data_IF_922189930226
#
_entry.id   IF_922189930226
#
_cell.length_a   1.000
_cell.length_b   1.000
_cell.length_c   1.000
_cell.angle_alpha   90.00
_cell.angle_beta   90.00
_cell.angle_gamma   90.00
#
_symmetry.space_group_name_H-M   'P 1'
#
loop_
_entity.id
_entity.type
_entity.pdbx_description
1 polymer ?
#
# COMPACT_ATOMS: atom_id res chain seq x y z
N UNK A 1 48.97 -43.94 -110.88
CA UNK A 1 49.13 -42.54 -110.98
C UNK A 1 48.66 -42.02 -109.55
N UNK A 2 49.20 -41.85 -108.54
CA UNK A 2 48.22 -41.85 -107.77
C UNK A 2 47.86 -40.12 -107.29
N UNK A 3 46.60 -39.91 -106.64
CA UNK A 3 45.83 -38.45 -106.56
C UNK A 3 47.00 -37.58 -105.03
N UNK A 4 47.55 -37.14 -105.92
CA UNK A 4 48.89 -36.31 -105.17
C UNK A 4 47.99 -34.72 -104.73
N UNK A 5 46.99 -34.32 -105.23
CA UNK A 5 45.49 -32.93 -105.19
C UNK A 5 45.22 -33.52 -103.73
N UNK A 6 44.37 -35.14 -103.60
CA UNK A 6 43.56 -34.99 -102.58
C UNK A 6 44.16 -35.30 -101.18
N UNK A 7 45.82 -35.81 -101.22
CA UNK A 7 46.61 -35.64 -99.61
C UNK A 7 47.28 -34.35 -99.79
N UNK A 8 47.25 -33.41 -100.71
CA UNK A 8 47.93 -32.02 -100.20
C UNK A 8 46.31 -31.04 -99.77
N UNK A 9 45.23 -31.44 -100.16
CA UNK A 9 43.96 -30.47 -100.01
C UNK A 9 44.11 -31.60 -97.88
N UNK A 10 43.65 -32.44 -98.03
CA UNK A 10 43.54 -33.02 -96.57
C UNK A 10 44.37 -32.42 -95.37
N UNK A 11 45.88 -32.51 -96.08
CA UNK A 11 47.07 -31.99 -95.50
C UNK A 11 47.03 -30.88 -94.99
N UNK A 12 46.48 -29.48 -95.44
CA UNK A 12 45.98 -28.21 -95.93
C UNK A 12 45.10 -27.96 -94.98
N UNK A 13 43.93 -28.99 -94.97
CA UNK A 13 42.65 -28.79 -93.56
C UNK A 13 43.32 -29.32 -92.36
N UNK A 14 43.74 -30.12 -92.21
CA UNK A 14 44.50 -30.47 -91.03
C UNK A 14 45.51 -29.08 -90.50
N UNK A 15 46.31 -28.77 -91.14
CA UNK A 15 46.94 -27.63 -90.62
C UNK A 15 46.06 -26.43 -90.08
N UNK A 16 45.05 -26.28 -91.11
CA UNK A 16 44.48 -25.21 -91.18
C UNK A 16 42.99 -25.55 -89.18
N UNK A 17 42.98 -26.81 -89.24
CA UNK A 17 42.32 -27.29 -87.74
C UNK A 17 43.04 -27.24 -86.81
N UNK A 18 44.57 -28.10 -86.85
CA UNK A 18 45.71 -27.41 -86.15
C UNK A 18 45.89 -25.90 -85.52
N UNK A 19 45.85 -24.86 -86.71
CA UNK A 19 45.75 -23.77 -86.70
C UNK A 19 44.56 -23.50 -85.61
N UNK A 20 43.19 -23.40 -85.99
CA UNK A 20 42.09 -23.05 -85.27
C UNK A 20 42.16 -24.22 -83.86
N UNK A 21 42.38 -24.97 -83.65
CA UNK A 21 43.07 -25.69 -82.37
C UNK A 21 44.12 -25.12 -81.48
N UNK A 22 44.86 -24.43 -81.93
CA UNK A 22 45.81 -23.86 -81.32
C UNK A 22 45.47 -22.48 -80.89
N UNK A 23 44.77 -21.87 -81.69
CA UNK A 23 44.03 -20.59 -81.68
C UNK A 23 42.93 -20.63 -80.40
N UNK A 24 42.25 -22.05 -80.34
CA UNK A 24 41.16 -21.60 -79.34
C UNK A 24 41.88 -22.29 -77.81
N UNK A 25 42.72 -23.07 -78.27
CA UNK A 25 43.64 -23.37 -76.86
C UNK A 25 44.19 -22.36 -75.87
N UNK A 26 44.86 -21.41 -77.21
CA UNK A 26 45.58 -19.37 -76.46
C UNK A 26 43.66 -19.17 -76.20
N UNK A 27 43.43 -18.77 -76.30
CA UNK A 27 42.02 -18.20 -75.67
C UNK A 27 41.38 -18.57 -74.69
N UNK A 28 41.69 -20.15 -74.71
CA UNK A 28 41.20 -20.77 -73.13
C UNK A 28 42.27 -20.20 -72.34
N UNK A 29 43.27 -20.84 -72.52
CA UNK A 29 44.66 -20.64 -71.85
C UNK A 29 44.17 -18.79 -71.04
N UNK A 30 44.10 -18.21 -71.78
CA UNK A 30 44.19 -17.19 -71.37
C UNK A 30 42.86 -16.10 -70.42
N UNK A 31 41.57 -17.20 -70.88
CA UNK A 31 40.38 -17.13 -69.96
C UNK A 31 40.48 -18.02 -68.74
N UNK A 32 41.08 -18.76 -68.56
CA UNK A 32 41.45 -19.45 -67.14
C UNK A 32 42.68 -18.51 -66.53
N UNK A 33 43.50 -17.85 -67.02
CA UNK A 33 44.08 -16.85 -66.59
C UNK A 33 43.70 -15.70 -65.89
N UNK A 34 42.96 -15.17 -66.55
CA UNK A 34 42.05 -13.95 -66.38
C UNK A 34 40.86 -14.92 -64.96
N UNK A 35 40.47 -15.68 -65.15
CA UNK A 35 39.54 -16.43 -64.07
C UNK A 35 40.29 -16.75 -62.53
N UNK A 36 42.08 -17.15 -63.00
CA UNK A 36 42.47 -17.24 -61.94
C UNK A 36 43.61 -16.10 -61.24
N UNK A 37 43.06 -14.67 -62.48
CA UNK A 37 43.58 -13.14 -61.25
C UNK A 37 42.23 -12.77 -60.59
N UNK A 38 41.56 -13.53 -61.02
CA UNK A 38 39.78 -12.81 -60.33
C UNK A 38 39.76 -13.90 -58.83
N UNK A 39 40.21 -15.17 -59.19
CA UNK A 39 40.19 -15.77 -57.65
C UNK A 39 41.01 -15.74 -57.01
N UNK A 40 42.14 -15.12 -56.83
CA UNK A 40 43.38 -14.90 -56.63
C UNK A 40 42.88 -13.13 -56.12
N UNK A 41 42.59 -12.31 -56.69
CA UNK A 41 41.56 -11.19 -56.33
C UNK A 41 40.62 -11.38 -54.93
N UNK A 42 39.07 -12.58 -55.00
CA UNK A 42 38.91 -13.03 -54.27
C UNK A 42 39.36 -12.97 -52.83
N UNK A 43 40.78 -13.97 -53.09
CA UNK A 43 41.35 -14.29 -52.05
C UNK A 43 41.84 -13.31 -50.85
N UNK A 44 42.51 -12.26 -51.80
CA UNK A 44 43.02 -11.16 -51.06
C UNK A 44 41.59 -10.51 -50.71
N UNK A 45 41.14 -10.06 -51.55
CA UNK A 45 39.91 -9.51 -50.38
C UNK A 45 39.12 -10.30 -49.02
N UNK A 46 39.02 -11.42 -49.25
CA UNK A 46 38.79 -12.66 -47.94
C UNK A 46 39.84 -12.21 -46.84
N UNK A 47 41.09 -12.47 -47.48
CA UNK A 47 42.59 -12.24 -46.68
C UNK A 47 42.20 -11.25 -45.68
N UNK A 48 41.96 -9.97 -46.41
CA UNK A 48 41.34 -8.98 -46.14
C UNK A 48 40.87 -8.47 -44.90
N UNK A 49 39.28 -9.01 -45.37
CA UNK A 49 38.29 -8.73 -44.37
C UNK A 49 38.40 -9.82 -43.23
N UNK A 50 39.43 -11.06 -43.23
CA UNK A 50 39.61 -11.99 -42.11
C UNK A 50 40.64 -10.89 -40.96
N UNK A 51 41.45 -10.21 -41.44
CA UNK A 51 42.59 -9.44 -40.91
C UNK A 51 41.87 -8.39 -40.35
N UNK A 52 41.19 -7.74 -40.64
CA UNK A 52 40.21 -7.33 -40.12
C UNK A 52 38.99 -7.45 -39.32
N UNK A 53 38.61 -8.73 -39.16
CA UNK A 53 37.78 -8.97 -38.15
C UNK A 53 38.46 -9.44 -36.81
N UNK A 54 39.85 -10.06 -37.31
CA UNK A 54 40.82 -9.96 -36.18
C UNK A 54 40.86 -8.68 -35.42
N UNK A 55 41.45 -7.71 -36.15
CA UNK A 55 41.67 -6.45 -35.13
C UNK A 55 40.42 -6.10 -34.67
N UNK A 56 39.68 -6.31 -35.43
CA UNK A 56 38.32 -5.70 -34.57
C UNK A 56 37.39 -6.77 -33.36
N UNK A 57 37.90 -7.86 -33.54
CA UNK A 57 37.95 -9.11 -32.17
C UNK A 57 39.01 -8.49 -31.03
N UNK A 58 40.20 -8.54 -31.44
CA UNK A 58 41.26 -7.89 -30.26
C UNK A 58 40.91 -6.21 -30.21
N UNK A 59 39.67 -5.71 -30.50
CA UNK A 59 39.71 -4.82 -29.80
C UNK A 59 38.34 -4.68 -29.35
N UNK A 60 37.65 -5.11 -29.86
CA UNK A 60 35.97 -5.18 -29.04
C UNK A 60 35.77 -6.14 -28.15
N UNK A 61 36.61 -7.23 -28.27
CA UNK A 61 36.45 -8.14 -26.96
C UNK A 61 37.44 -7.31 -25.24
N UNK A 62 38.31 -6.96 -25.65
CA UNK A 62 38.47 -6.00 -24.22
C UNK A 62 38.13 -4.96 -23.71
N UNK A 63 36.95 -4.51 -24.78
CA UNK A 63 36.10 -3.27 -24.46
C UNK A 63 34.73 -3.43 -23.31
N UNK A 64 34.61 -4.70 -23.96
CA UNK A 64 33.32 -5.71 -23.50
C UNK A 64 33.70 -5.74 -22.18
N UNK A 65 35.00 -6.61 -21.79
CA UNK A 65 34.94 -7.15 -20.63
C UNK A 65 35.39 -6.10 -19.47
N UNK A 66 36.08 -4.79 -19.99
CA UNK A 66 36.23 -3.78 -19.38
C UNK A 66 34.71 -2.80 -18.73
N UNK A 67 33.42 -3.12 -19.72
CA UNK A 67 32.54 -2.70 -19.45
C UNK A 67 31.26 -3.66 -18.68
N UNK A 68 31.98 -4.97 -19.02
CA UNK A 68 31.54 -5.97 -17.40
C UNK A 68 31.83 -5.57 -16.56
N UNK A 69 32.72 -5.80 -16.54
CA UNK A 69 33.59 -5.23 -14.99
C UNK A 69 33.21 -3.62 -14.58
N UNK A 70 33.01 -3.23 -14.95
CA UNK A 70 32.37 -1.79 -14.91
C UNK A 70 31.09 -1.69 -14.16
N UNK A 71 30.04 -2.33 -14.82
CA UNK A 71 28.74 -2.57 -14.47
C UNK A 71 28.79 -3.30 -13.43
N UNK A 72 29.26 -4.22 -13.09
CA UNK A 72 29.76 -5.15 -11.65
C UNK A 72 30.16 -4.50 -11.01
N UNK A 73 31.15 -3.64 -10.91
CA UNK A 73 31.50 -2.45 -10.15
C UNK A 73 30.27 -1.37 -9.94
N UNK A 74 29.85 -1.12 -10.33
CA UNK A 74 28.78 -0.12 -10.64
C UNK A 74 27.84 -0.38 -9.35
N UNK A 75 27.10 -1.99 -9.55
CA UNK A 75 26.51 -2.56 -9.09
C UNK A 75 26.25 -2.69 -7.73
N UNK A 76 28.05 -3.14 -7.38
CA UNK A 76 28.56 -3.56 -6.21
C UNK A 76 28.40 -1.75 -5.07
N UNK A 77 28.50 -1.10 -6.09
CA UNK A 77 28.70 0.36 -5.44
C UNK A 77 27.32 0.75 -4.83
N UNK A 78 26.16 0.26 -5.95
CA UNK A 78 24.83 0.98 -5.92
C UNK A 78 24.04 -0.23 -4.70
N UNK A 79 24.61 -1.58 -4.84
CA UNK A 79 24.08 -2.32 -3.21
C UNK A 79 25.01 -1.78 -1.73
N UNK A 80 26.40 -1.74 -2.01
CA UNK A 80 27.05 -0.88 -0.55
C UNK A 80 25.79 0.43 -0.10
N UNK A 81 26.01 1.66 -1.32
CA UNK A 81 25.05 2.51 -0.76
C UNK A 81 23.57 2.12 -0.53
N UNK A 82 22.93 1.74 -1.20
CA UNK A 82 21.68 0.95 -0.29
C UNK A 82 21.70 0.38 1.21
N UNK A 83 22.89 -0.46 1.15
CA UNK A 83 22.95 -1.25 2.41
C UNK A 83 23.56 0.29 3.60
N UNK A 84 24.24 0.93 3.52
CA UNK A 84 24.22 1.97 4.23
C UNK A 84 23.15 3.10 4.49
N UNK A 85 22.33 3.07 3.41
CA UNK A 85 21.20 4.10 3.70
C UNK A 85 20.12 3.23 4.82
N UNK A 86 20.18 2.11 4.56
CA UNK A 86 19.55 1.74 5.68
C UNK A 86 20.02 1.03 6.49
N UNK A 87 21.10 0.74 7.13
CA UNK A 87 21.86 1.30 8.20
C UNK A 87 21.66 2.46 9.07
N UNK A 88 21.83 3.82 8.24
CA UNK A 88 21.70 4.85 8.50
C UNK A 88 20.24 5.50 8.98
N UNK A 89 19.24 4.61 8.09
CA UNK A 89 17.85 5.04 8.56
C UNK A 89 17.57 4.45 9.92
N UNK A 90 18.34 3.61 10.41
CA UNK A 90 18.03 2.99 12.02
C UNK A 90 18.39 4.34 13.23
N UNK A 91 19.51 4.53 12.68
CA UNK A 91 20.17 6.00 13.58
C UNK A 91 19.16 7.13 13.26
N UNK A 92 18.42 7.57 12.51
CA UNK A 92 17.32 8.34 12.35
C UNK A 92 15.99 8.13 13.24
N UNK A 93 15.43 6.93 13.35
CA UNK A 93 14.01 6.11 13.81
C UNK A 93 13.80 7.12 15.15
N UNK A 94 14.93 6.78 15.67
CA UNK A 94 14.43 7.64 17.29
C UNK A 94 14.41 9.63 17.10
N UNK A 95 14.59 9.82 15.91
CA UNK A 95 14.62 11.61 15.65
C UNK A 95 13.17 11.43 14.74
N UNK A 96 12.76 10.60 13.23
CA UNK A 96 11.79 10.83 12.70
C UNK A 96 10.66 10.43 13.46
N UNK A 97 10.47 9.49 14.48
CA UNK A 97 9.41 9.42 15.43
C UNK A 97 9.00 9.84 16.47
N UNK A 98 9.76 11.14 16.92
CA UNK A 98 10.09 12.03 18.23
C UNK A 98 8.22 12.59 18.13
N UNK A 99 8.23 13.19 16.89
CA UNK A 99 7.35 13.31 16.83
C UNK A 99 5.59 12.81 16.97
N UNK A 100 5.53 11.85 16.56
CA UNK A 100 4.40 10.88 16.33
C UNK A 100 4.27 10.18 17.57
N UNK A 101 5.53 9.85 18.99
CA UNK A 101 5.55 9.48 19.63
C UNK A 101 5.01 10.77 21.07
N UNK A 102 5.25 11.84 20.36
CA UNK A 102 5.17 12.60 21.32
C UNK A 102 3.18 13.27 21.08
N UNK A 103 2.89 13.58 20.02
CA UNK A 103 1.37 13.39 19.51
C UNK A 103 0.49 12.82 20.19
N UNK A 104 1.07 10.91 20.21
CA UNK A 104 0.01 10.15 20.83
C UNK A 104 -0.83 9.53 19.55
N UNK A 105 -1.35 8.52 20.06
CA UNK A 105 -1.97 7.30 19.38
C UNK A 105 -3.52 8.07 18.94
N UNK A 106 -4.04 9.29 19.68
CA UNK A 106 -5.62 9.71 19.65
C UNK A 106 -5.87 9.93 18.29
N UNK A 107 -6.81 9.26 17.70
CA UNK A 107 -7.61 10.23 16.00
C UNK A 107 -6.63 9.58 15.35
N UNK A 108 -5.40 8.91 15.38
CA UNK A 108 -4.47 7.97 14.16
C UNK A 108 -3.41 7.02 14.68
N UNK A 109 -4.36 5.87 15.07
CA UNK A 109 -4.32 4.78 16.16
C UNK A 109 -3.12 4.00 14.49
N UNK A 110 -3.53 3.40 13.43
CA UNK A 110 -2.65 3.08 11.92
C UNK A 110 -1.15 3.80 12.11
N UNK A 111 -1.26 5.16 11.84
CA UNK A 111 0.08 5.68 11.76
C UNK A 111 1.17 5.47 12.87
N UNK A 112 0.18 5.86 14.33
CA UNK A 112 1.04 5.26 15.67
C UNK A 112 1.87 3.82 15.90
N UNK A 113 0.81 3.46 15.72
CA UNK A 113 1.14 1.87 15.16
C UNK A 113 2.48 1.09 14.39
N UNK A 114 2.34 2.35 13.24
CA UNK A 114 2.95 2.11 12.37
C UNK A 114 4.54 2.56 12.35
N UNK A 115 4.41 3.69 13.21
CA UNK A 115 5.57 4.38 13.76
C UNK A 115 6.33 3.90 14.97
N UNK A 116 5.45 2.92 15.68
CA UNK A 116 5.77 1.97 16.92
C UNK A 116 6.55 0.76 16.43
N UNK A 117 5.89 0.16 15.38
CA UNK A 117 6.17 -1.08 14.43
C UNK A 117 8.08 -0.44 13.74
N UNK A 118 7.99 0.95 13.34
CA UNK A 118 9.56 1.51 12.40
C UNK A 118 10.35 1.45 13.83
N UNK A 119 9.88 1.88 15.53
CA UNK A 119 11.10 1.54 16.61
C UNK A 119 11.40 0.31 16.71
N UNK A 120 10.15 -0.96 16.88
CA UNK A 120 10.42 -1.97 16.95
C UNK A 120 11.64 -2.80 16.29
N UNK A 121 11.67 -2.41 14.74
CA UNK A 121 12.20 -2.61 13.65
C UNK A 121 14.10 -2.29 14.27
N UNK A 122 14.23 -1.17 14.44
CA UNK A 122 15.62 -0.56 15.02
C UNK A 122 15.72 -1.10 16.33
N UNK A 123 15.07 -1.67 17.35
CA UNK A 123 15.61 -2.22 18.48
C UNK A 123 16.24 -3.35 18.14
N UNK A 124 15.00 -4.35 17.23
CA UNK A 124 16.07 -5.53 16.97
C UNK A 124 16.84 -5.67 16.27
N UNK A 125 17.00 -4.19 15.01
CA UNK A 125 18.46 -3.87 14.63
C UNK A 125 19.80 -3.88 15.36
N UNK A 126 19.36 -3.20 16.68
CA UNK A 126 20.46 -2.60 17.37
C UNK A 126 20.77 -4.02 18.06
N UNK A 127 19.80 -4.67 19.31
CA UNK A 127 19.84 -5.78 19.64
C UNK A 127 21.06 -6.35 18.73
N UNK A 128 20.34 -6.93 17.36
CA UNK A 128 21.42 -7.82 17.50
C UNK A 128 22.96 -7.60 16.56
N UNK A 129 23.21 -6.79 15.97
CA UNK A 129 24.55 -5.60 15.62
C UNK A 129 25.23 -5.27 16.74
N UNK A 130 24.61 -4.86 17.43
CA UNK A 130 25.07 -3.25 18.69
C UNK A 130 24.64 -3.44 20.16
N UNK A 131 24.08 -4.47 21.05
CA UNK A 131 23.59 -4.69 22.13
C UNK A 131 24.00 -3.18 23.14
N UNK A 132 24.90 -2.92 23.15
CA UNK A 132 25.43 -1.95 24.50
C UNK A 132 25.38 -0.62 23.86
N UNK A 133 25.09 -0.47 22.72
CA UNK A 133 24.87 0.94 22.19
C UNK A 133 23.90 1.80 22.97
N UNK A 134 24.13 3.35 23.34
CA UNK A 134 23.09 4.34 23.76
C UNK A 134 22.06 4.69 22.49
N UNK A 135 21.88 4.22 21.35
CA UNK A 135 21.50 4.26 20.85
C UNK A 135 20.48 3.26 21.16
N UNK A 136 20.70 2.01 21.01
CA UNK A 136 19.42 0.87 21.47
C UNK A 136 18.69 1.42 22.69
N UNK A 137 19.16 1.81 24.19
CA UNK A 137 18.48 2.72 25.17
C UNK A 137 17.70 3.17 25.12
N UNK A 138 18.09 4.58 24.09
CA UNK A 138 17.17 5.25 23.09
C UNK A 138 15.70 4.65 22.88
N UNK A 139 16.18 4.32 21.42
CA UNK A 139 15.26 3.84 20.89
C UNK A 139 14.30 2.68 21.88
N UNK A 140 14.38 1.86 22.50
CA UNK A 140 13.72 0.78 23.72
C UNK A 140 12.98 2.04 24.66
N UNK A 141 13.95 3.31 25.02
CA UNK A 141 13.01 3.79 26.05
C UNK A 141 11.85 4.74 25.20
N UNK A 142 11.63 4.79 23.84
CA UNK A 142 11.08 5.64 22.88
C UNK A 142 9.54 4.37 22.62
N UNK A 143 10.39 3.36 22.67
CA UNK A 143 9.30 1.95 22.34
C UNK A 143 8.31 1.98 23.57
N UNK A 144 8.93 2.28 25.03
CA UNK A 144 8.03 1.77 26.00
C UNK A 144 7.77 2.81 26.62
N UNK A 145 7.81 3.90 26.35
CA UNK A 145 6.96 5.67 26.19
C UNK A 145 5.77 5.34 25.17
N UNK A 146 6.10 4.52 23.80
CA UNK A 146 5.25 4.33 22.97
C UNK A 146 3.83 3.28 23.67
N UNK A 147 4.02 2.68 24.02
CA UNK A 147 3.55 1.50 24.87
C UNK A 147 2.35 2.07 26.06
N UNK A 148 3.41 2.92 26.61
CA UNK A 148 2.44 3.53 27.96
C UNK A 148 1.33 4.70 27.10
N UNK A 149 1.71 4.79 26.20
CA UNK A 149 0.32 6.09 25.51
C UNK A 149 -0.38 5.35 25.01
N UNK A 150 -0.17 3.82 24.54
CA UNK A 150 -1.23 2.95 23.71
C UNK A 150 -2.28 2.96 25.34
N UNK A 151 -2.04 2.09 26.15
CA UNK A 151 -2.50 1.71 27.57
C UNK A 151 -2.94 2.47 27.83
N UNK A 152 -2.38 3.94 28.20
CA UNK A 152 -3.22 5.37 28.43
C UNK A 152 -4.50 5.66 27.50
N UNK A 153 -4.21 5.04 26.46
CA UNK A 153 -5.89 5.03 25.00
C UNK A 153 -6.57 4.59 25.52
N UNK A 154 -6.24 3.33 25.60
CA UNK A 154 -6.94 2.33 25.63
C UNK A 154 -8.04 2.41 26.79
N UNK A 155 -7.35 3.11 27.60
CA UNK A 155 -7.88 3.52 29.14
C UNK A 155 -8.84 4.41 28.71
N UNK A 156 -8.38 5.43 28.07
CA UNK A 156 -9.09 6.62 27.46
C UNK A 156 -10.50 6.01 27.05
N UNK A 157 -10.24 5.76 25.82
CA UNK A 157 -11.44 4.72 25.14
C UNK A 157 -12.69 4.58 25.82
N UNK A 158 -12.35 3.53 26.49
CA UNK A 158 -13.20 3.16 27.56
C UNK A 158 -13.47 3.65 28.53
N UNK A 159 -12.89 4.59 29.17
CA UNK A 159 -13.66 5.14 30.79
C UNK A 159 -14.76 6.20 29.53
N UNK A 160 -14.11 6.93 28.37
CA UNK A 160 -15.08 7.79 27.78
C UNK A 160 -16.44 7.89 27.06
N UNK A 161 -16.31 6.35 26.32
CA UNK A 161 -17.11 5.69 25.88
C UNK A 161 -17.69 4.61 26.37
N UNK A 162 -17.47 3.93 27.53
CA UNK A 162 -18.04 2.89 28.11
C UNK A 162 -19.27 3.84 29.16
N UNK A 163 -20.74 3.94 28.37
CA UNK A 163 -21.74 4.34 29.46
C UNK A 163 -22.42 3.43 30.22
N UNK A 164 -23.40 3.88 31.32
CA UNK A 164 -24.23 3.37 31.91
C UNK A 164 -25.65 3.37 30.71
N UNK A 165 -26.18 2.04 30.80
CA UNK A 165 -27.18 2.12 29.65
C UNK A 165 -28.05 2.19 30.36
N UNK A 166 -29.07 3.02 29.93
CA UNK A 166 -30.85 3.67 30.15
C UNK A 166 -32.04 2.88 30.22
N UNK A 167 -32.31 2.67 31.16
CA UNK A 167 -33.22 2.20 32.31
C UNK A 167 -34.19 1.39 30.88
N UNK A 168 -34.35 2.39 30.34
CA UNK A 168 -35.96 1.92 28.61
C UNK A 168 -35.20 1.13 27.59
N UNK A 169 -33.77 1.10 27.73
CA UNK A 169 -33.24 0.48 26.79
C UNK A 169 -33.20 -0.92 27.09
N UNK A 170 -32.79 -1.71 28.44
CA UNK A 170 -32.27 -2.44 28.77
C UNK A 170 -33.96 -2.89 29.18
N UNK A 171 -35.57 -2.29 29.59
CA UNK A 171 -36.44 -2.79 29.35
C UNK A 171 -36.73 -3.00 27.90
N UNK A 172 -36.57 -2.39 27.08
CA UNK A 172 -37.08 -2.90 25.54
C UNK A 172 -36.23 -4.12 25.40
N UNK A 173 -35.26 -4.37 25.75
CA UNK A 173 -34.10 -5.35 25.46
C UNK A 173 -34.67 -6.85 26.07
N UNK A 174 -35.58 -6.31 27.25
CA UNK A 174 -36.29 -7.82 27.96
C UNK A 174 -37.58 -7.91 27.61
N UNK A 175 -38.34 -7.18 27.09
CA UNK A 175 -39.55 -7.25 26.82
C UNK A 175 -40.09 -7.30 25.85
N UNK A 176 -38.88 -7.74 25.09
CA UNK A 176 -38.98 -8.42 23.40
C UNK A 176 -40.12 -10.09 23.86
N UNK A 177 -41.23 -9.70 23.74
CA UNK A 177 -42.34 -11.31 24.49
C UNK A 177 -41.63 -11.73 23.44
N UNK A 178 -42.19 -13.24 23.53
CA UNK A 178 -41.82 -14.60 22.76
C UNK A 178 -42.64 -15.15 22.19
N UNK A 179 -43.82 -14.09 21.64
CA UNK A 179 -45.09 -14.19 20.60
C UNK A 179 -44.22 -13.68 19.24
N UNK A 180 -43.60 -12.86 18.81
CA UNK A 180 -42.99 -12.47 17.78
C UNK A 180 -42.10 -13.17 16.99
N UNK A 181 -42.80 -14.04 15.65
CA UNK A 181 -41.18 -15.11 15.04
C UNK A 181 -40.38 -13.92 14.01
N UNK A 182 -40.52 -12.80 14.34
CA UNK A 182 -39.30 -11.98 13.75
C UNK A 182 -38.92 -11.13 14.75
N UNK A 183 -37.77 -12.03 15.15
CA UNK A 183 -37.37 -10.52 15.97
C UNK A 183 -35.57 -10.13 15.19
N UNK A 184 -35.66 -9.21 15.25
CA UNK A 184 -34.67 -8.18 14.90
C UNK A 184 -33.61 -8.25 16.32
N UNK A 185 -32.88 -9.11 16.15
CA UNK A 185 -31.87 -9.04 17.49
C UNK A 185 -31.59 -8.04 17.63
N UNK A 186 -31.83 -7.19 19.04
CA UNK A 186 -31.69 -6.08 19.37
C UNK A 186 -30.47 -6.00 19.82
N UNK A 187 -29.45 -5.93 19.03
CA UNK A 187 -28.37 -5.32 19.60
C UNK A 187 -27.81 -4.31 20.27
N UNK A 188 -27.47 -4.10 21.71
CA UNK A 188 -27.14 -3.15 22.63
C UNK A 188 -25.71 -2.50 22.15
N UNK A 189 -25.95 -1.69 21.33
CA UNK A 189 -23.98 -1.24 21.29
C UNK A 189 -23.87 -0.32 22.29
N UNK A 190 -22.78 -1.09 22.97
CA UNK A 190 -22.24 -0.67 24.00
C UNK A 190 -21.35 0.44 23.64
N UNK A 191 -20.45 0.44 22.25
CA UNK A 191 -19.22 1.42 22.26
C UNK A 191 -19.39 1.46 20.58
N UNK A 192 -19.09 2.94 20.28
CA UNK A 192 -19.20 2.72 18.92
C UNK A 192 -18.23 1.88 17.72
N UNK A 193 -18.65 1.98 16.64
CA UNK A 193 -17.84 0.93 15.98
C UNK A 193 -16.26 1.33 16.09
N UNK A 194 -16.05 2.53 15.32
CA UNK A 194 -15.00 3.26 15.11
C UNK A 194 -14.19 3.09 16.38
N UNK A 195 -14.24 3.19 17.50
CA UNK A 195 -13.98 3.06 19.16
C UNK A 195 -13.78 1.64 19.37
N UNK A 196 -14.26 0.74 18.86
CA UNK A 196 -14.73 -0.90 19.31
C UNK A 196 -13.17 -1.71 18.53
N UNK A 197 -13.11 -0.94 16.93
CA UNK A 197 -11.98 -1.03 16.33
C UNK A 197 -10.54 -0.92 16.57
N UNK A 198 -10.38 0.48 17.30
CA UNK A 198 -9.35 0.68 18.08
C UNK A 198 -8.95 0.29 19.17
N UNK A 199 -10.09 -0.02 19.82
CA UNK A 199 -10.04 -0.64 21.19
C UNK A 199 -9.57 -2.52 20.99
N UNK A 200 -10.07 -2.98 20.25
CA UNK A 200 -9.36 -4.14 19.47
C UNK A 200 -8.19 -4.11 19.25
N UNK A 201 -7.76 -3.32 18.19
CA UNK A 201 -6.19 -3.15 17.62
C UNK A 201 -5.34 -3.08 18.50
N UNK A 202 -5.61 -1.75 19.98
CA UNK A 202 -4.57 -1.47 21.00
C UNK A 202 -4.39 -3.12 21.36
N UNK A 203 -5.57 -3.75 21.74
CA UNK A 203 -5.89 -4.75 22.58
C UNK A 203 -4.81 -5.96 22.50
N UNK A 204 -4.74 -5.80 20.49
CA UNK A 204 -4.14 -7.27 20.20
C UNK A 204 -2.65 -6.73 19.82
N UNK A 205 -2.32 -5.58 20.29
CA UNK A 205 -1.30 -5.43 19.77
C UNK A 205 -0.44 -5.30 21.60
N UNK A 206 -1.44 -4.98 22.72
CA UNK A 206 -0.80 -5.05 23.79
C UNK A 206 -0.34 -6.87 24.15
N UNK A 207 -1.13 -7.15 23.90
CA UNK A 207 -1.17 -8.64 23.96
C UNK A 207 0.34 -9.51 23.55
N UNK A 208 0.48 -8.84 22.12
CA UNK A 208 1.78 -9.62 21.85
C UNK A 208 3.07 -8.36 22.10
N UNK A 209 2.94 -7.68 22.29
CA UNK A 209 3.88 -6.33 22.93
C UNK A 209 4.03 -6.04 24.15
N UNK A 210 2.77 -6.64 24.91
CA UNK A 210 2.60 -6.13 26.35
C UNK A 210 3.77 -6.53 27.07
N UNK A 211 4.14 -6.24 28.63
CA UNK A 211 4.87 -6.53 29.61
C UNK A 211 4.21 -7.42 30.28
N UNK A 212 2.84 -6.98 30.14
CA UNK A 212 1.62 -7.44 31.46
C UNK A 212 -0.03 -7.07 31.02
N UNK A 213 -0.99 -7.71 31.62
CA UNK A 213 -1.87 -7.97 31.22
C UNK A 213 -3.12 -6.50 31.64
N UNK A 214 -2.47 -5.73 32.29
CA UNK A 214 -2.93 -5.00 33.12
C UNK A 214 -3.88 -4.19 32.62
N UNK A 215 -4.05 -3.93 31.44
CA UNK A 215 -5.01 -3.16 30.28
C UNK A 215 -5.99 -3.98 30.31
N UNK A 216 -5.98 -5.80 31.02
CA UNK A 216 -7.44 -6.39 30.97
C UNK A 216 -7.96 -6.32 32.65
N UNK A 217 -7.37 -5.86 33.28
CA UNK A 217 -7.64 -5.19 34.60
C UNK A 217 -8.43 -4.26 34.25
N UNK A 218 -7.60 -2.82 33.80
CA UNK A 218 -8.61 -1.54 33.42
C UNK A 218 -9.77 -2.12 32.55
N UNK A 219 -10.24 -2.81 31.77
CA UNK A 219 -11.07 -3.43 31.11
C UNK A 219 -12.32 -3.73 31.77
N UNK A 220 -12.23 -4.59 32.80
CA UNK A 220 -13.15 -5.34 33.67
C UNK A 220 -13.33 -4.38 34.59
N UNK A 221 -12.75 -3.55 34.96
CA UNK A 221 -12.98 -3.00 35.96
C UNK A 221 -13.93 -1.71 35.65
N UNK A 222 -13.57 -1.24 34.60
CA UNK A 222 -14.41 -0.05 33.74
C UNK A 222 -15.85 -0.64 33.03
N UNK A 223 -16.32 -1.58 32.59
CA UNK A 223 -17.30 -2.25 32.16
C UNK A 223 -17.88 -2.70 33.40
N UNK A 224 -17.05 -3.63 34.60
CA UNK A 224 -18.06 -3.90 35.75
C UNK A 224 -18.73 -2.93 36.52
N UNK A 225 -17.84 -1.34 36.19
CA UNK A 225 -18.54 -0.28 37.41
C UNK A 225 -19.51 -0.23 36.39
N UNK A 226 -19.61 0.40 35.14
CA UNK A 226 -20.88 0.51 33.96
C UNK A 226 -21.45 -0.35 34.26
N UNK A 227 -21.60 -1.44 34.33
CA UNK A 227 -22.67 -2.71 34.18
C UNK A 227 -23.61 -2.45 35.77
N UNK A 228 -23.23 -2.29 36.88
CA UNK A 228 -23.34 -1.94 38.32
C UNK A 228 -24.01 -0.79 38.29
N UNK A 229 -23.62 0.47 37.44
CA UNK A 229 -24.64 1.37 37.75
C UNK A 229 -26.18 1.62 36.85
N UNK A 230 -25.65 0.53 35.55
CA UNK A 230 -26.76 0.58 34.50
C UNK A 230 -28.18 -0.30 35.55
N UNK A 231 -27.50 -1.44 36.14
CA UNK A 231 -28.61 -2.06 37.09
C UNK A 231 -28.89 -1.22 38.13
N UNK A 232 -28.22 0.28 39.18
CA UNK A 232 -28.57 0.36 39.97
C UNK A 232 -29.81 1.23 38.89
N UNK A 233 -29.83 1.90 37.99
CA UNK A 233 -29.94 3.28 37.34
C UNK A 233 -31.87 2.09 36.91
N UNK A 234 -31.58 1.12 36.56
CA UNK A 234 -32.96 0.04 36.46
C UNK A 234 -33.98 0.11 37.70
N UNK A 235 -33.07 -0.21 39.21
CA UNK A 235 -33.75 -0.40 40.29
C UNK A 235 -34.08 1.46 40.44
N UNK A 236 -33.65 2.16 40.15
CA UNK A 236 -34.03 3.62 40.53
C UNK A 236 -35.38 3.94 39.97
N UNK A 237 -35.21 3.46 38.53
CA UNK A 237 -36.06 4.08 37.31
C UNK A 237 -38.16 3.02 38.03
N UNK A 238 -37.96 1.60 38.64
CA UNK A 238 -38.63 1.11 39.10
C UNK A 238 -39.42 2.02 40.42
N UNK A 239 -38.61 2.15 41.25
CA UNK A 239 -38.87 3.11 41.92
C UNK A 239 -39.67 4.16 42.19
N UNK A 240 -39.27 4.94 41.04
CA UNK A 240 -39.98 6.13 40.77
C UNK A 240 -41.11 6.31 39.67
N UNK A 241 -41.01 4.80 39.02
CA UNK A 241 -42.43 4.41 38.18
C UNK A 241 -43.23 3.83 39.84
N UNK A 242 -43.16 3.78 40.30
CA UNK A 242 -44.17 2.89 41.54
C UNK A 242 -44.59 3.67 42.56
N UNK A 243 -43.61 4.87 42.48
CA UNK A 243 -44.05 6.28 43.48
C UNK A 243 -44.88 6.86 42.75
N UNK A 244 -44.88 6.81 41.12
CA UNK A 244 -45.87 7.97 40.77
C UNK A 244 -47.31 7.01 40.34
N UNK A 245 -47.52 5.79 41.28
CA UNK A 245 -49.34 5.33 41.20
C UNK A 245 -49.47 6.08 41.24
N UNK A 246 -49.45 7.19 42.26
CA UNK A 246 -50.53 8.55 42.83
C UNK A 246 -50.68 9.44 41.51
N UNK A 247 -51.59 8.94 40.59
CA UNK A 247 -52.42 10.07 39.69
C UNK A 247 -52.08 10.75 38.95
N UNK A 248 -51.40 10.72 37.44
CA UNK A 248 -51.92 11.99 36.80
C UNK A 248 -53.44 11.25 35.62
N UNK A 249 -54.51 11.77 35.87
CA UNK A 249 -55.61 11.43 34.75
C UNK A 249 -55.17 11.46 33.41
N UNK A 250 -55.89 10.73 33.06
CA UNK A 250 -56.01 10.63 31.14
C UNK A 250 -56.70 11.94 31.02
N UNK A 251 -56.40 12.98 30.10
CA UNK A 251 -56.79 14.01 29.44
C UNK A 251 -58.38 13.01 28.75
N UNK A 252 -59.47 13.12 29.24
CA UNK A 252 -60.88 12.75 28.77
C UNK A 252 -60.78 13.30 27.56
N UNK A 253 -60.85 13.26 26.32
CA UNK A 253 -61.58 13.91 25.08
C UNK A 253 -63.03 14.53 25.72
N UNK A 254 -63.36 15.49 25.58
CA UNK A 254 -64.58 16.27 25.98
C UNK A 254 -65.69 15.94 24.43
N UNK A 255 -66.29 15.11 23.94
CA UNK A 255 -66.74 14.89 23.36
C UNK A 255 -68.08 16.12 23.33
N UNK A 256 -68.10 17.46 22.50
CA UNK A 256 -68.98 18.07 22.63
C UNK A 256 -69.61 18.14 20.76
N UNK A 257 -70.95 17.40 21.03
CA UNK A 257 -71.92 18.00 19.78
C UNK A 257 -71.68 19.81 19.08
N UNK A 258 -71.60 19.49 17.65
CA UNK A 258 -72.09 21.02 17.07
C UNK A 258 -73.63 21.32 16.93
N UNK A 259 -73.65 22.21 17.83
CA UNK A 259 -75.20 23.04 16.79
C UNK A 259 -74.77 24.53 16.66
N UNK A 260 -74.43 25.12 15.20
CA UNK A 260 -73.89 26.41 15.03
C UNK A 260 -75.64 27.41 15.60
N UNK A 261 -75.62 28.57 15.15
CA UNK A 261 -74.94 29.20 14.07
C UNK A 261 -74.60 31.06 14.46
N UNK A 262 -74.15 31.53 13.89
CA UNK A 262 -73.83 33.46 13.31
C UNK A 262 -73.33 34.06 13.81
N UNK A 263 -72.33 34.50 13.04
CA UNK A 263 -71.51 35.82 12.29
C UNK A 263 -70.93 36.79 13.65
N UNK A 264 -70.06 37.47 13.22
CA UNK A 264 -69.38 38.83 12.38
C UNK A 264 -67.86 38.69 12.77
N UNK A 265 -67.21 39.27 11.52
CA UNK A 265 -66.30 39.28 10.91
C UNK A 265 -64.93 40.34 11.91
N UNK A 266 -63.42 40.22 12.19
CA UNK A 266 -62.31 40.57 12.93
C UNK A 266 -62.04 41.90 11.79
N UNK A 267 -62.19 43.09 12.56
CA UNK A 267 -61.83 44.40 12.52
C UNK A 267 -60.26 44.24 12.43
N UNK A 268 -59.17 44.66 11.29
CA UNK A 268 -58.05 44.92 11.02
C UNK A 268 -57.88 46.15 12.28
N UNK A 269 -56.61 45.74 12.61
CA UNK A 269 -55.53 46.79 13.18
C UNK A 269 -54.77 47.84 11.84
N UNK A 270 -54.79 48.79 11.76
CA UNK A 270 -54.32 49.75 10.32
C UNK A 270 -53.04 49.90 11.03
N UNK A 271 -52.26 49.60 9.62
CA UNK A 271 -50.80 49.95 9.69
C UNK A 271 -50.97 51.52 9.28
N UNK A 272 -49.86 52.54 9.97
CA UNK A 272 -49.87 53.95 10.13
C UNK A 272 -47.95 54.25 9.13
N UNK A 273 -47.73 54.40 8.09
CA UNK A 273 -46.22 54.90 8.18
C UNK A 273 -45.78 56.54 8.29
N UNK A 274 -45.07 56.55 8.58
CA UNK A 274 -44.24 58.15 8.24
C UNK A 274 -44.24 58.59 9.38
N UNK A 275 -42.99 59.37 9.99
CA UNK A 275 -42.86 60.90 9.96
C UNK A 275 -41.14 61.10 10.07
N UNK A 276 -40.60 61.69 9.06
CA UNK A 276 -39.64 62.74 9.43
C UNK A 276 -39.66 63.43 10.04
N UNK A 277 -38.76 63.80 10.98
CA UNK A 277 -38.58 65.24 11.00
C UNK A 277 -36.59 65.32 11.23
N UNK A 278 -36.14 66.16 10.63
CA UNK A 278 -34.81 66.36 10.87
C UNK A 278 -34.69 67.72 11.41
N UNK A 279 -33.71 67.34 12.54
CA UNK A 279 -32.49 68.32 12.46
C UNK A 279 -31.05 68.12 13.06
#
# INVERSE_FOLDING_TARGET
>A
MIPTEDASARKREIEEKLKQEQDTLSFIRENLEKSDQLTKGMVSILSSFESRLVQLENSIIPVHKQTENLQRLQENVDKTLSCLDHVISYYHVAKDTDKIIKEGPAGRLDEYLACIAKIQKAVEYFQDNNPDSPELNTVKARFEKGKELLEAEFRGLLTRYSKPVPPVLILDAIGVDEELEVQEEVTLEHLPEAVLQDIICISGWLVEYGRNQDFMTVYFQVRSSQLDRSIKGLKEHFRKNSASSGILYSPAVPNKRKDTPTKKAPKRPVYIPGKDTAF
#
